data_IF_542586483654
#
_entry.id   IF_542586483654
#
_cell.length_a   1.000
_cell.length_b   1.000
_cell.length_c   1.000
_cell.angle_alpha   90.00
_cell.angle_beta   90.00
_cell.angle_gamma   90.00
#
_symmetry.space_group_name_H-M   'P 1'
#
loop_
_entity.id
_entity.type
_entity.pdbx_description
1 polymer ?
#
# COMPACT_ATOMS: atom_id res chain seq x y z
N UNK A 1 31.26 26.12 37.54
CA UNK A 1 31.78 24.88 37.33
C UNK A 1 30.73 23.95 37.25
N UNK A 2 30.69 22.72 35.92
CA UNK A 2 31.18 22.49 34.71
C UNK A 2 30.94 21.52 34.03
N UNK A 3 30.66 21.37 32.74
CA UNK A 3 30.18 20.76 32.14
C UNK A 3 30.77 19.09 32.25
N UNK A 4 30.50 18.29 32.00
CA UNK A 4 31.20 16.96 31.35
C UNK A 4 30.66 16.01 30.67
N UNK A 5 29.92 15.55 30.09
CA UNK A 5 30.49 15.06 28.49
C UNK A 5 31.68 13.96 28.91
N UNK A 6 30.82 12.58 28.97
CA UNK A 6 31.77 11.36 28.66
C UNK A 6 31.20 10.71 27.34
N UNK A 7 32.09 10.55 26.72
CA UNK A 7 32.43 10.48 24.87
C UNK A 7 32.93 8.57 25.15
N UNK A 8 32.34 8.13 23.84
CA UNK A 8 33.36 6.94 22.85
C UNK A 8 33.47 5.71 23.69
N UNK A 9 33.77 4.76 23.08
CA UNK A 9 33.64 4.29 21.32
C UNK A 9 33.22 2.85 20.86
N UNK A 10 32.62 2.74 19.68
CA UNK A 10 32.36 2.00 18.57
C UNK A 10 31.39 1.82 17.22
N UNK A 11 32.14 2.47 16.41
CA UNK A 11 32.92 2.15 15.43
C UNK A 11 32.24 0.87 14.58
N UNK A 12 31.95 1.65 13.11
CA UNK A 12 31.49 0.77 11.89
C UNK A 12 29.91 0.05 11.32
N UNK A 13 29.35 0.68 10.58
CA UNK A 13 30.23 1.46 9.26
C UNK A 13 29.27 1.83 8.76
N UNK A 14 29.59 2.59 7.29
CA UNK A 14 29.07 3.14 6.12
C UNK A 14 28.22 2.00 5.48
N UNK A 15 27.20 2.07 5.25
CA UNK A 15 26.53 1.61 3.89
C UNK A 15 26.16 3.20 2.99
N UNK A 16 26.88 3.44 2.19
CA UNK A 16 26.64 4.38 0.94
C UNK A 16 25.60 3.42 0.20
N UNK A 17 24.44 3.72 -0.04
CA UNK A 17 23.85 3.22 -0.68
C UNK A 17 24.13 3.77 -2.26
N UNK A 18 25.26 3.25 -3.36
CA UNK A 18 25.39 3.76 -4.31
C UNK A 18 24.20 3.47 -4.93
N UNK A 19 23.77 3.95 -5.62
CA UNK A 19 22.52 3.72 -7.32
C UNK A 19 23.08 2.94 -8.18
N UNK A 20 23.37 1.75 -7.67
CA UNK A 20 23.57 1.07 -9.44
C UNK A 20 22.81 1.26 -10.39
N UNK A 21 22.31 2.61 -11.23
CA UNK A 21 21.89 1.96 -12.36
C UNK A 21 21.93 0.89 -12.94
N UNK A 22 21.32 0.27 -13.41
CA UNK A 22 21.86 -0.64 -14.75
C UNK A 22 22.46 -0.03 -15.81
N UNK A 23 23.59 0.14 -15.48
CA UNK A 23 24.64 0.32 -16.71
C UNK A 23 25.06 -0.84 -17.33
N UNK A 24 24.13 -0.77 -18.66
CA UNK A 24 24.38 -1.79 -19.59
C UNK A 24 26.00 -2.15 -20.12
N UNK A 25 26.42 -3.24 -19.53
CA UNK A 25 27.51 -3.91 -19.89
C UNK A 25 27.71 -4.34 -21.01
N UNK A 26 28.14 -3.21 -21.89
CA UNK A 26 28.83 -3.78 -23.12
C UNK A 26 30.35 -4.71 -22.65
N UNK A 27 30.26 -6.17 -22.43
CA UNK A 27 30.76 -6.89 -21.84
C UNK A 27 30.89 -7.47 -23.79
N UNK A 28 31.37 -7.43 -24.50
CA UNK A 28 31.61 -8.12 -26.19
C UNK A 28 32.02 -9.77 -25.00
N UNK A 29 31.43 -10.59 -25.25
CA UNK A 29 31.44 -12.02 -25.02
C UNK A 29 32.83 -12.31 -25.94
N UNK A 30 33.49 -12.93 -25.40
CA UNK A 30 34.58 -13.91 -26.06
C UNK A 30 33.91 -14.91 -26.90
N UNK A 31 34.85 -14.80 -28.61
CA UNK A 31 33.78 -15.27 -29.45
C UNK A 31 33.96 -17.41 -29.16
N UNK A 32 32.27 -17.62 -28.53
CA UNK A 32 32.37 -18.66 -28.48
C UNK A 32 33.38 -20.14 -30.09
N UNK A 33 34.22 -20.50 -28.68
CA UNK A 33 34.67 -21.36 -29.27
C UNK A 33 34.19 -22.40 -30.71
N UNK A 34 34.46 -22.43 -31.93
CA UNK A 34 33.93 -22.98 -32.91
C UNK A 34 34.13 -25.04 -32.62
N UNK A 35 33.68 -25.22 -31.56
CA UNK A 35 34.44 -26.68 -31.06
C UNK A 35 33.23 -27.44 -30.26
N UNK A 36 32.22 -26.58 -29.37
CA UNK A 36 31.96 -27.29 -28.36
C UNK A 36 30.36 -28.13 -28.81
N UNK A 37 30.35 -29.03 -28.29
CA UNK A 37 28.95 -30.20 -28.99
C UNK A 37 27.48 -29.62 -29.00
N UNK A 38 26.76 -29.36 -29.59
CA UNK A 38 25.35 -29.04 -29.78
C UNK A 38 24.82 -30.08 -29.50
N UNK A 39 24.71 -31.07 -28.71
CA UNK A 39 24.24 -32.23 -28.26
C UNK A 39 24.65 -32.79 -26.83
N UNK A 40 23.51 -32.82 -26.30
CA UNK A 40 23.67 -33.31 -24.62
C UNK A 40 24.60 -34.74 -24.71
N UNK A 41 25.52 -34.63 -24.01
CA UNK A 41 26.40 -35.99 -23.35
C UNK A 41 26.46 -35.89 -22.28
N UNK A 42 25.98 -37.33 -21.82
CA UNK A 42 26.05 -38.06 -20.61
C UNK A 42 27.61 -38.23 -19.68
N UNK A 43 27.47 -37.38 -19.00
CA UNK A 43 29.19 -37.01 -18.02
C UNK A 43 29.44 -38.33 -17.11
N UNK A 44 30.26 -37.97 -16.45
CA UNK A 44 30.75 -39.33 -15.72
C UNK A 44 29.62 -39.57 -14.35
N UNK A 45 28.87 -37.83 -13.85
CA UNK A 45 28.04 -38.35 -12.75
C UNK A 45 26.72 -38.73 -13.31
N UNK A 46 26.22 -39.36 -14.63
CA UNK A 46 25.01 -39.65 -15.05
C UNK A 46 24.24 -38.83 -15.74
N UNK A 47 24.22 -37.54 -15.95
CA UNK A 47 23.85 -36.62 -16.53
C UNK A 47 24.23 -36.20 -17.40
N UNK A 48 22.80 -36.31 -18.75
CA UNK A 48 23.20 -35.47 -20.35
C UNK A 48 23.44 -33.75 -19.58
N UNK A 49 23.91 -32.77 -20.18
CA UNK A 49 24.90 -31.68 -20.12
C UNK A 49 24.84 -31.16 -21.60
N UNK A 50 23.91 -30.56 -21.94
CA UNK A 50 24.43 -29.47 -23.32
C UNK A 50 25.26 -28.11 -22.67
N UNK A 51 26.30 -28.09 -22.85
CA UNK A 51 27.40 -26.99 -22.71
C UNK A 51 27.52 -25.44 -23.33
N UNK A 52 27.33 -25.83 -24.82
CA UNK A 52 26.96 -24.42 -25.92
C UNK A 52 25.29 -24.71 -26.29
N UNK A 53 24.85 -23.84 -26.56
CA UNK A 53 23.23 -23.80 -27.45
C UNK A 53 23.34 -22.42 -27.80
N UNK A 54 23.26 -22.36 -29.05
CA UNK A 54 23.27 -20.89 -29.83
C UNK A 54 22.31 -20.73 -29.04
N UNK A 55 22.06 -18.83 -29.08
CA UNK A 55 20.49 -17.82 -28.36
C UNK A 55 19.89 -18.34 -29.71
N UNK A 56 18.04 -18.95 -29.22
CA UNK A 56 17.33 -18.50 -29.73
C UNK A 56 17.21 -17.67 -30.72
N UNK A 57 16.40 -17.70 -32.09
CA UNK A 57 16.37 -16.68 -32.97
C UNK A 57 15.21 -15.57 -32.01
N UNK A 58 15.39 -14.56 -31.53
CA UNK A 58 14.43 -13.39 -31.33
C UNK A 58 14.28 -12.98 -32.44
N UNK A 59 13.10 -12.78 -32.72
CA UNK A 59 12.02 -12.00 -33.56
C UNK A 59 11.71 -10.82 -32.48
N UNK A 60 12.15 -9.47 -32.78
CA UNK A 60 11.43 -8.79 -31.31
C UNK A 60 10.65 -8.45 -32.31
N UNK A 61 9.14 -8.42 -31.66
CA UNK A 61 7.74 -8.05 -31.68
C UNK A 61 7.67 -6.60 -31.36
N UNK A 62 7.73 -5.79 -32.41
CA UNK A 62 7.39 -4.80 -32.10
C UNK A 62 5.93 -4.24 -31.83
N UNK A 63 5.78 -3.72 -30.57
CA UNK A 63 4.47 -3.56 -29.71
C UNK A 63 3.47 -2.64 -30.64
N UNK A 64 2.13 -3.14 -30.27
CA UNK A 64 1.35 -2.52 -31.09
C UNK A 64 1.08 -0.94 -30.59
N UNK A 65 1.58 -0.23 -31.83
CA UNK A 65 0.66 1.39 -31.64
C UNK A 65 -0.32 1.66 -30.58
N UNK A 66 -0.37 2.00 -29.63
CA UNK A 66 -1.70 2.13 -28.64
C UNK A 66 -2.50 2.67 -29.10
N UNK A 67 -3.80 2.15 -28.85
CA UNK A 67 -4.87 2.61 -29.40
C UNK A 67 -5.48 3.92 -28.96
N UNK A 68 -6.00 4.39 -29.97
CA UNK A 68 -6.42 6.18 -29.55
C UNK A 68 -7.17 6.24 -28.18
N UNK A 69 -7.26 7.07 -27.25
CA UNK A 69 -8.03 7.15 -25.66
C UNK A 69 -9.40 6.94 -25.73
N UNK A 70 -10.35 6.47 -25.04
CA UNK A 70 -11.34 6.52 -25.06
C UNK A 70 -11.99 7.46 -24.34
N UNK A 71 -13.48 8.31 -24.73
CA UNK A 71 -14.13 9.53 -24.00
C UNK A 71 -14.33 8.94 -22.57
N UNK A 72 -14.17 7.92 -21.86
CA UNK A 72 -14.09 7.24 -20.66
C UNK A 72 -12.92 7.32 -20.04
N UNK A 73 -11.57 7.09 -21.02
CA UNK A 73 -10.77 6.92 -20.12
C UNK A 73 -10.05 8.57 -20.08
N UNK A 74 -10.59 9.32 -20.77
CA UNK A 74 -10.04 10.77 -20.58
C UNK A 74 -11.12 11.51 -19.23
N UNK A 75 -12.41 10.98 -19.60
CA UNK A 75 -13.56 11.50 -18.26
C UNK A 75 -12.56 10.99 -16.66
N UNK A 76 -11.89 9.36 -16.93
CA UNK A 76 -11.80 8.82 -15.50
C UNK A 76 -10.53 9.86 -15.21
N UNK A 77 -9.09 9.80 -16.00
CA UNK A 77 -8.28 10.87 -16.16
C UNK A 77 -8.81 12.74 -14.57
N UNK A 78 -10.16 12.83 -16.12
CA UNK A 78 -10.13 14.01 -15.41
C UNK A 78 -10.74 14.05 -13.99
N UNK A 79 -11.16 13.25 -13.73
CA UNK A 79 -11.88 12.86 -12.52
C UNK A 79 -10.69 12.16 -11.39
N UNK A 80 -9.33 11.57 -11.82
CA UNK A 80 -8.43 11.36 -11.06
C UNK A 80 -8.07 12.62 -10.47
N UNK A 81 -7.65 13.49 -11.62
CA UNK A 81 -7.10 14.80 -11.37
C UNK A 81 -8.01 15.67 -10.50
N UNK A 82 -9.29 15.74 -10.71
CA UNK A 82 -9.96 16.21 -10.23
C UNK A 82 -9.80 16.25 -8.66
N UNK A 83 -10.02 15.10 -7.99
CA UNK A 83 -10.07 14.45 -6.72
C UNK A 83 -8.35 15.18 -6.25
N UNK A 84 -7.27 14.48 -7.27
CA UNK A 84 -5.91 15.10 -6.53
C UNK A 84 -5.45 16.33 -6.43
N UNK A 85 -6.45 17.59 -6.94
CA UNK A 85 -6.28 18.59 -7.24
C UNK A 85 -7.03 19.78 -5.99
N UNK A 86 -7.94 18.70 -5.77
CA UNK A 86 -8.64 19.00 -4.05
C UNK A 86 -8.03 18.70 -2.69
N UNK A 87 -7.63 17.60 -3.14
CA UNK A 87 -6.54 16.82 -1.47
C UNK A 87 -5.77 17.68 -1.10
N UNK A 88 -4.73 18.17 -2.52
CA UNK A 88 -3.77 18.49 -2.49
C UNK A 88 -3.88 20.45 -2.15
N UNK A 89 -4.82 20.50 -2.42
CA UNK A 89 -5.28 22.31 -1.94
C UNK A 89 -5.68 22.48 -0.81
N UNK A 90 -6.30 21.20 0.07
CA UNK A 90 -6.82 21.79 1.66
C UNK A 90 -5.97 20.69 2.39
N UNK A 91 -4.76 19.80 1.56
CA UNK A 91 -3.94 19.12 2.60
C UNK A 91 -3.34 19.72 3.84
N UNK A 92 -2.76 20.61 3.84
CA UNK A 92 -1.99 21.93 4.96
C UNK A 92 -3.10 22.00 6.12
N UNK A 93 -4.01 22.69 5.64
CA UNK A 93 -5.54 22.90 6.61
C UNK A 93 -5.95 21.62 7.46
N UNK A 94 -5.70 20.41 6.39
CA UNK A 94 -6.54 19.39 7.05
C UNK A 94 -5.36 18.74 7.75
N UNK A 95 -4.06 18.92 7.72
CA UNK A 95 -2.98 18.17 8.89
C UNK A 95 -2.93 19.06 10.00
N UNK A 96 -3.00 20.24 10.15
CA UNK A 96 -2.97 21.19 10.97
C UNK A 96 -4.39 21.14 11.73
N UNK A 97 -5.69 21.23 10.82
CA UNK A 97 -6.52 20.76 11.62
C UNK A 97 -6.94 19.43 12.60
N UNK A 98 -6.49 18.73 11.87
CA UNK A 98 -6.41 17.44 12.65
C UNK A 98 -5.25 17.20 13.74
N UNK A 99 -4.24 17.82 13.64
CA UNK A 99 -3.74 17.67 14.75
C UNK A 99 -3.68 18.80 16.52
N UNK A 100 -5.01 19.64 15.58
CA UNK A 100 -5.06 20.45 16.63
C UNK A 100 -6.98 19.33 17.51
N UNK A 101 -7.26 18.90 16.35
CA UNK A 101 -8.66 18.15 16.88
C UNK A 101 -7.75 17.21 18.11
N UNK A 102 -6.97 16.35 17.51
CA UNK A 102 -6.30 14.74 18.52
C UNK A 102 -5.66 15.56 19.75
N UNK A 103 -5.70 16.86 19.88
CA UNK A 103 -5.05 17.55 20.88
C UNK A 103 -6.23 18.08 21.84
N UNK A 104 -6.78 19.04 21.15
CA UNK A 104 -8.19 19.77 21.77
C UNK A 104 -9.28 18.43 22.21
N UNK A 105 -9.50 17.75 21.36
CA UNK A 105 -11.11 16.93 21.16
C UNK A 105 -10.15 15.14 21.36
N UNK A 106 -9.45 14.79 22.21
CA UNK A 106 -8.44 13.75 22.59
C UNK A 106 -9.61 12.50 22.44
N UNK A 107 -10.91 12.79 23.29
CA UNK A 107 -11.99 11.62 23.99
C UNK A 107 -13.33 11.47 22.97
N UNK A 108 -12.78 12.84 21.67
CA UNK A 108 -13.90 12.70 20.88
C UNK A 108 -14.16 12.60 19.44
N UNK A 109 -12.48 13.21 18.92
CA UNK A 109 -12.35 13.21 17.55
C UNK A 109 -11.69 11.82 17.40
N UNK A 110 -12.24 11.08 15.92
CA UNK A 110 -11.93 9.72 16.03
C UNK A 110 -10.79 9.68 14.88
N UNK A 111 -11.45 10.14 14.12
CA UNK A 111 -10.16 10.08 12.62
C UNK A 111 -10.93 10.88 11.41
N UNK A 112 -10.72 11.22 10.16
CA UNK A 112 -10.86 11.73 9.30
C UNK A 112 -10.80 11.13 7.66
N UNK A 113 -11.76 11.29 6.94
CA UNK A 113 -11.84 10.69 5.64
C UNK A 113 -12.13 11.34 4.31
N UNK A 114 -11.22 11.58 3.22
CA UNK A 114 -11.84 12.39 2.23
C UNK A 114 -13.43 11.69 1.52
N UNK A 115 -13.93 12.81 1.46
CA UNK A 115 -15.19 11.90 1.02
C UNK A 115 -14.77 12.67 -1.14
N UNK A 116 -14.25 11.71 -1.62
CA UNK A 116 -14.35 11.64 -3.05
C UNK A 116 -15.48 11.58 -4.11
N UNK A 117 -16.58 11.12 -3.65
CA UNK A 117 -17.54 10.91 -4.78
C UNK A 117 -18.17 12.11 -4.09
N UNK A 118 -18.81 12.16 -5.58
CA UNK A 118 -19.99 13.32 -5.60
C UNK A 118 -19.27 14.92 -5.13
N UNK A 119 -19.26 15.64 -4.38
CA UNK A 119 -18.84 17.13 -3.63
C UNK A 119 -17.45 16.35 -2.61
N UNK A 120 -17.07 16.70 -3.28
CA UNK A 120 -15.38 16.73 -2.89
C UNK A 120 -15.39 17.23 -1.92
N UNK A 121 -14.96 17.13 -0.56
CA UNK A 121 -14.43 17.33 0.82
C UNK A 121 -13.81 16.46 1.80
N UNK A 122 -13.98 17.07 2.80
CA UNK A 122 -13.10 16.16 4.49
C UNK A 122 -14.39 15.75 5.13
N UNK A 123 -14.32 14.80 5.73
CA UNK A 123 -15.19 14.08 6.93
C UNK A 123 -14.33 14.01 8.41
N UNK A 124 -14.64 14.43 9.25
CA UNK A 124 -13.95 14.31 10.22
C UNK A 124 -14.73 14.01 11.19
N UNK A 125 -14.44 12.72 11.64
CA UNK A 125 -15.67 11.97 12.72
C UNK A 125 -15.57 12.35 14.23
N UNK A 126 -16.58 11.92 14.71
CA UNK A 126 -16.46 12.64 16.24
C UNK A 126 -17.44 11.68 16.96
N UNK A 127 -17.38 11.22 18.53
CA UNK A 127 -18.14 10.33 18.88
C UNK A 127 -19.38 11.18 19.62
N UNK A 128 -19.23 12.81 19.45
CA UNK A 128 -20.31 13.35 20.45
C UNK A 128 -20.36 14.90 19.54
N UNK A 129 -21.19 15.50 19.09
CA UNK A 129 -21.84 16.72 18.22
C UNK A 129 -21.12 16.94 17.29
N UNK A 130 -20.56 16.48 16.77
CA UNK A 130 -19.45 16.61 15.37
C UNK A 130 -19.67 17.80 14.43
N UNK A 131 -20.55 18.02 13.79
CA UNK A 131 -20.81 19.08 13.26
C UNK A 131 -20.81 20.31 13.90
N UNK A 132 -21.51 20.51 15.54
CA UNK A 132 -21.28 21.49 16.01
C UNK A 132 -19.84 21.77 16.30
N UNK A 133 -19.08 20.81 17.06
CA UNK A 133 -17.66 20.87 17.20
C UNK A 133 -16.57 21.37 16.31
N UNK A 134 -16.50 20.56 14.95
CA UNK A 134 -16.01 21.27 13.63
C UNK A 134 -16.16 23.13 13.59
N UNK A 135 -17.75 23.24 13.40
CA UNK A 135 -17.86 24.47 13.51
C UNK A 135 -16.64 25.29 13.94
N UNK A 136 -16.48 24.87 15.55
CA UNK A 136 -15.74 25.86 16.16
C UNK A 136 -13.83 26.35 15.98
N UNK A 137 -13.95 25.04 15.17
CA UNK A 137 -12.17 24.99 14.47
C UNK A 137 -11.78 25.81 12.71
N UNK A 138 -13.22 24.87 12.18
CA UNK A 138 -13.31 25.07 11.02
C UNK A 138 -13.83 26.11 10.28
N UNK A 139 -13.67 26.76 9.30
CA UNK A 139 -15.53 27.19 8.48
C UNK A 139 -15.26 27.07 6.85
N UNK A 140 -13.93 26.16 6.56
CA UNK A 140 -14.20 25.71 5.54
C UNK A 140 -15.59 24.99 4.70
N UNK A 141 -16.07 25.21 3.87
CA UNK A 141 -17.30 24.42 3.89
C UNK A 141 -17.25 23.29 2.78
N UNK A 142 -16.52 23.04 2.32
CA UNK A 142 -16.14 21.11 2.06
C UNK A 142 -16.04 20.46 3.09
N UNK A 143 -15.77 21.24 4.50
CA UNK A 143 -15.70 20.11 5.39
C UNK A 143 -16.63 20.07 6.43
N UNK A 144 -16.93 18.82 6.81
CA UNK A 144 -18.08 18.16 7.25
C UNK A 144 -17.68 16.89 8.19
N UNK A 145 -18.51 17.73 9.58
CA UNK A 145 -18.48 16.89 10.64
C UNK A 145 -19.62 15.76 10.98
N UNK A 146 -19.10 14.53 11.24
CA UNK A 146 -19.86 13.93 11.86
C UNK A 146 -20.06 13.05 12.99
N UNK A 147 -21.05 12.49 13.52
CA UNK A 147 -21.44 12.36 14.89
C UNK A 147 -21.46 10.69 14.80
N UNK A 148 -20.40 9.76 14.78
CA UNK A 148 -20.22 8.35 14.48
C UNK A 148 -20.64 7.82 15.90
N UNK A 149 -20.91 6.47 16.25
CA UNK A 149 -21.09 5.69 16.81
C UNK A 149 -20.19 4.98 17.64
N UNK A 150 -19.19 3.97 16.85
CA UNK A 150 -17.63 3.69 17.41
C UNK A 150 -16.64 3.95 17.16
N UNK A 151 -16.11 4.16 18.25
CA UNK A 151 -14.57 4.58 18.23
C UNK A 151 -13.35 4.02 17.20
N UNK A 152 -12.25 4.04 16.71
CA UNK A 152 -11.18 3.34 15.80
C UNK A 152 -10.81 2.53 16.89
N UNK A 153 -11.05 2.35 18.09
CA UNK A 153 -10.16 1.51 19.54
C UNK A 153 -11.49 0.65 19.54
N UNK A 154 -12.53 0.92 19.16
CA UNK A 154 -14.24 -0.08 19.45
C UNK A 154 -13.82 -0.93 17.91
N UNK A 155 -13.48 -0.32 16.78
CA UNK A 155 -13.77 -1.39 15.65
C UNK A 155 -12.38 -1.67 15.39
N UNK A 156 -11.35 -1.26 15.86
CA UNK A 156 -10.12 -2.50 15.97
C UNK A 156 -9.96 -3.54 16.66
N UNK A 157 -10.37 -3.21 18.01
CA UNK A 157 -10.97 -4.54 18.71
C UNK A 157 -11.57 -5.58 18.50
N UNK A 158 -13.07 -4.84 17.50
CA UNK A 158 -13.63 -5.91 17.18
C UNK A 158 -12.95 -6.75 15.71
N UNK A 159 -12.04 -6.08 15.03
CA UNK A 159 -11.56 -6.59 13.93
C UNK A 159 -10.43 -7.69 14.74
N UNK A 160 -9.73 -7.15 15.68
CA UNK A 160 -8.70 -8.22 16.29
C UNK A 160 -9.71 -9.47 17.00
N UNK A 161 -10.71 -9.15 17.86
CA UNK A 161 -11.37 -10.52 18.10
C UNK A 161 -12.38 -11.22 16.83
N UNK A 162 -11.93 -10.87 15.57
CA UNK A 162 -12.01 -11.61 14.82
C UNK A 162 -10.71 -12.50 14.24
N UNK A 163 -9.82 -11.69 14.13
CA UNK A 163 -8.30 -12.46 14.23
C UNK A 163 -8.34 -13.25 15.20
N UNK A 164 -8.34 -13.31 16.09
CA UNK A 164 -7.98 -14.24 17.40
C UNK A 164 -9.11 -15.05 17.14
N UNK A 165 -10.41 -15.22 16.89
CA UNK A 165 -10.82 -16.65 16.99
C UNK A 165 -11.04 -17.63 16.09
N UNK A 166 -10.52 -16.95 14.58
CA UNK A 166 -10.45 -17.50 14.00
C UNK A 166 -9.25 -17.81 13.24
N UNK A 167 -8.38 -17.23 13.58
CA UNK A 167 -6.52 -17.68 13.45
C UNK A 167 -6.09 -18.94 13.55
N UNK A 168 -6.77 -19.56 14.75
CA UNK A 168 -6.16 -21.14 14.12
C UNK A 168 -6.49 -22.23 12.96
N UNK A 169 -7.82 -21.65 12.65
CA UNK A 169 -8.31 -22.02 11.70
C UNK A 169 -7.33 -22.12 10.02
N UNK A 170 -7.06 -20.76 10.16
CA UNK A 170 -5.75 -19.90 9.09
C UNK A 170 -6.68 -19.82 8.01
N UNK A 171 -8.02 -19.68 8.28
CA UNK A 171 -9.07 -18.74 7.27
C UNK A 171 -9.47 -17.31 7.10
N UNK A 172 -8.89 -16.49 7.34
CA UNK A 172 -8.41 -15.24 7.46
C UNK A 172 -7.52 -14.66 6.54
N UNK A 173 -7.73 -14.40 5.85
CA UNK A 173 -6.71 -13.25 4.67
C UNK A 173 -6.19 -12.12 5.27
N UNK A 174 -7.76 -11.95 5.61
CA UNK A 174 -6.90 -9.84 5.93
C UNK A 174 -8.24 -9.83 6.82
N UNK A 175 -7.83 -8.53 8.11
CA UNK A 175 -8.45 -7.59 8.85
C UNK A 175 -8.72 -6.20 8.42
N UNK A 176 -9.87 -5.25 8.44
CA UNK A 176 -9.59 -3.78 8.04
C UNK A 176 -10.93 -3.21 9.00
N UNK A 177 -10.27 -1.84 9.13
CA UNK A 177 -11.26 -0.92 9.67
C UNK A 177 -11.56 0.01 8.44
N UNK A 178 -12.88 0.50 8.88
CA UNK A 178 -13.26 1.44 7.34
C UNK A 178 -14.30 2.55 8.68
N UNK A 179 -14.94 3.36 7.99
CA UNK A 179 -15.63 4.27 8.56
C UNK A 179 -16.91 3.59 9.13
N UNK A 180 -17.45 3.44 10.23
CA UNK A 180 -17.82 2.40 10.85
C UNK A 180 -18.35 1.15 10.69
N UNK A 181 -17.38 0.57 10.48
CA UNK A 181 -17.47 -0.97 10.00
C UNK A 181 -15.80 -1.68 10.26
N UNK A 182 -15.61 -2.87 10.98
CA UNK A 182 -14.76 -3.72 10.98
C UNK A 182 -15.16 -4.71 9.70
N UNK A 183 -13.98 -5.09 8.83
CA UNK A 183 -13.87 -6.00 7.50
C UNK A 183 -13.02 -7.41 8.19
N UNK A 184 -13.75 -8.30 7.36
CA UNK A 184 -13.27 -9.42 7.24
C UNK A 184 -12.83 -10.31 6.02
N UNK A 185 -11.78 -10.59 5.66
CA UNK A 185 -12.16 -11.35 4.28
C UNK A 185 -11.34 -12.53 4.80
N UNK A 186 -12.20 -13.20 4.74
CA UNK A 186 -11.86 -14.79 4.95
C UNK A 186 -12.26 -16.02 3.54
N UNK A 187 -11.26 -16.86 3.05
CA UNK A 187 -11.61 -17.10 1.64
C UNK A 187 -11.19 -19.39 2.22
N UNK A 188 -12.23 -19.95 2.22
CA UNK A 188 -12.46 -21.11 2.31
C UNK A 188 -13.37 -21.98 1.16
N UNK A 189 -12.78 -23.04 1.62
CA UNK A 189 -13.91 -23.78 0.79
C UNK A 189 -15.82 -23.87 0.96
N UNK A 190 -17.07 -23.79 0.80
CA UNK A 190 -18.38 -24.24 1.12
C UNK A 190 -18.17 -24.94 2.39
N UNK A 191 -17.79 -25.94 2.21
CA UNK A 191 -17.74 -27.57 3.08
C UNK A 191 -16.97 -26.53 4.31
N UNK A 192 -15.80 -26.12 4.34
CA UNK A 192 -14.92 -25.40 5.46
C UNK A 192 -15.73 -24.24 6.06
N UNK A 193 -16.66 -23.38 5.55
CA UNK A 193 -17.40 -22.60 5.75
C UNK A 193 -18.49 -22.51 6.43
N UNK A 194 -19.21 -24.01 6.05
CA UNK A 194 -20.63 -24.54 6.44
C UNK A 194 -20.17 -25.26 8.15
N UNK A 195 -18.22 -25.90 8.05
CA UNK A 195 -18.62 -26.06 9.48
C UNK A 195 -17.78 -24.94 10.50
N UNK A 196 -17.35 -24.26 9.96
CA UNK A 196 -16.82 -22.53 10.60
C UNK A 196 -18.27 -22.23 11.42
N UNK A 197 -19.44 -21.89 10.69
CA UNK A 197 -20.96 -21.18 11.15
C UNK A 197 -21.46 -22.26 11.89
N UNK A 198 -21.07 -22.97 12.34
CA UNK A 198 -22.50 -24.03 13.27
C UNK A 198 -21.54 -23.79 14.40
N UNK A 199 -20.22 -23.41 14.80
CA UNK A 199 -19.58 -23.63 16.12
C UNK A 199 -20.17 -22.74 17.19
#
# INVERSE_FOLDING_TARGET
MTERKIFSPALSGLLAASLAGCASQDAASPPLSDGLPFHAEIGTSGFATILSAPPASFDPVEPPVPAPRTAEQDAADADFMRVADYQNSVMDEVQALAEKLRREERGNFQTLHYDNEGELGVVFEFLRDGPATLRKYSKNPTFRGETVRWSQEELRAAADFMWETFREDRVIQSTGVGTQVATVEISVSEEEFRALVKR
#
